data_IF_278226393782
#
_entry.id   IF_278226393782
#
_cell.length_a   1.000
_cell.length_b   1.000
_cell.length_c   1.000
_cell.angle_alpha   90.00
_cell.angle_beta   90.00
_cell.angle_gamma   90.00
#
_symmetry.space_group_name_H-M   'P 1'
#
loop_
_entity.id
_entity.type
_entity.pdbx_description
1 polymer ?
#
# COMPACT_ATOMS: atom_id res chain seq x y z
N UNK A 1 18.35 4.80 13.23
CA UNK A 1 17.89 6.03 11.95
C UNK A 1 17.04 5.24 11.04
N UNK A 2 17.28 3.81 10.67
CA UNK A 2 17.18 3.30 9.14
C UNK A 2 15.27 2.96 9.84
N UNK A 3 15.40 2.08 11.24
CA UNK A 3 14.30 1.53 11.66
C UNK A 3 13.39 2.81 11.80
N UNK A 4 13.67 3.96 12.41
CA UNK A 4 12.62 5.23 12.46
C UNK A 4 11.88 5.63 11.14
N UNK A 5 13.01 5.19 10.06
CA UNK A 5 12.74 5.85 8.76
C UNK A 5 11.70 4.94 8.26
N UNK A 6 11.75 3.88 8.49
CA UNK A 6 10.55 2.49 7.81
C UNK A 6 9.73 2.91 8.70
N UNK A 7 9.09 3.00 9.99
CA UNK A 7 8.37 3.19 10.78
C UNK A 7 7.58 4.32 10.02
N UNK A 8 8.02 5.57 9.77
CA UNK A 8 7.33 6.55 8.91
C UNK A 8 6.80 6.44 8.10
N UNK A 9 7.71 5.51 7.34
CA UNK A 9 7.58 5.29 5.91
C UNK A 9 6.51 4.46 6.20
N UNK A 10 6.07 3.70 6.63
CA UNK A 10 4.61 2.42 6.86
C UNK A 10 3.07 3.25 7.07
N UNK A 11 4.03 4.40 8.00
CA UNK A 11 2.35 5.32 8.96
C UNK A 11 2.21 6.29 7.65
N UNK A 12 2.96 7.04 6.97
CA UNK A 12 2.78 7.84 5.98
C UNK A 12 2.26 7.00 4.61
N UNK A 13 2.83 5.91 4.60
CA UNK A 13 2.19 5.19 2.74
C UNK A 13 0.91 4.23 3.60
N UNK A 14 0.47 4.01 4.74
CA UNK A 14 -0.71 3.19 5.12
C UNK A 14 -2.07 4.53 5.19
N UNK A 15 -1.78 5.94 5.49
CA UNK A 15 -2.39 7.06 5.09
C UNK A 15 -2.59 7.05 3.85
N UNK A 16 -1.51 6.93 2.68
CA UNK A 16 -1.60 7.86 1.54
C UNK A 16 -2.26 6.84 0.69
N UNK A 17 -2.36 5.61 0.89
CA UNK A 17 -3.17 5.01 -0.03
C UNK A 17 -4.77 4.28 0.34
N UNK A 18 -4.82 4.24 2.14
CA UNK A 18 -6.00 4.48 2.31
C UNK A 18 -6.99 5.71 1.81
N UNK A 19 -5.80 7.07 1.77
CA UNK A 19 -6.75 8.09 1.02
C UNK A 19 -7.18 7.91 -0.24
N UNK A 20 -6.33 7.43 -1.20
CA UNK A 20 -6.12 6.78 -2.55
C UNK A 20 -7.17 6.00 -3.08
N UNK A 21 -7.60 5.05 -1.55
CA UNK A 21 -8.80 4.07 -1.77
C UNK A 21 -9.83 5.00 -1.64
N UNK A 22 -10.02 5.87 -1.09
CA UNK A 22 -11.21 6.61 -0.39
C UNK A 22 -11.59 7.67 -1.42
N UNK A 23 -10.57 8.44 -2.37
CA UNK A 23 -10.46 8.83 -3.71
C UNK A 23 -10.87 8.03 -4.51
N UNK A 24 -10.74 6.85 -4.89
CA UNK A 24 -11.22 5.68 -6.26
C UNK A 24 -12.18 5.96 -5.53
N UNK A 25 -12.56 5.39 -4.25
CA UNK A 25 -14.24 5.14 -4.12
C UNK A 25 -15.19 5.64 -4.55
N UNK A 26 -15.16 7.29 -4.18
CA UNK A 26 -15.70 8.62 -3.90
C UNK A 26 -15.63 8.80 -6.12
N UNK A 27 -14.66 8.47 -6.38
CA UNK A 27 -15.04 8.76 -8.22
C UNK A 27 -15.41 7.85 -8.46
N UNK A 28 -15.73 6.57 -8.52
CA UNK A 28 -16.58 5.44 -8.52
C UNK A 28 -17.81 5.94 -8.33
N UNK A 29 -18.10 6.06 -7.33
CA UNK A 29 -19.40 6.60 -6.81
C UNK A 29 -19.97 7.92 -7.76
N UNK A 30 -19.14 8.80 -7.77
CA UNK A 30 -19.91 10.43 -8.70
C UNK A 30 -19.85 9.55 -10.36
N UNK A 31 -19.21 8.94 -10.43
CA UNK A 31 -19.85 8.28 -12.47
C UNK A 31 -20.79 7.39 -12.13
N UNK A 32 -21.06 6.55 -10.70
CA UNK A 32 -22.19 5.90 -11.10
C UNK A 32 -23.22 7.11 -10.84
N UNK A 33 -23.40 7.97 -10.62
CA UNK A 33 -24.33 9.13 -10.26
C UNK A 33 -24.44 10.38 -10.81
N UNK A 34 -23.66 10.21 -12.40
CA UNK A 34 -24.06 11.30 -12.90
C UNK A 34 -22.85 12.69 -12.77
N UNK A 35 -22.32 12.11 -11.78
CA UNK A 35 -21.30 13.15 -11.06
C UNK A 35 -19.74 13.29 -11.32
N UNK A 36 -19.29 14.68 -10.98
CA UNK A 36 -17.65 14.89 -11.42
C UNK A 36 -17.25 15.60 -10.65
N UNK A 37 -15.64 14.56 -10.64
CA UNK A 37 -14.75 15.11 -9.64
C UNK A 37 -13.93 16.48 -9.91
N UNK A 38 -14.09 17.39 -9.09
CA UNK A 38 -13.27 18.84 -9.08
C UNK A 38 -11.82 18.08 -9.95
N UNK A 39 -11.57 19.27 -10.86
CA UNK A 39 -10.40 19.48 -11.56
C UNK A 39 -9.03 19.12 -10.78
N UNK A 40 -9.24 19.98 -10.05
CA UNK A 40 -7.71 19.83 -9.15
C UNK A 40 -7.53 18.22 -8.55
N UNK A 41 -8.36 17.46 -8.34
CA UNK A 41 -8.44 15.59 -7.66
C UNK A 41 -8.05 15.35 -8.88
N UNK A 42 -8.57 15.35 -10.18
CA UNK A 42 -7.56 14.20 -11.14
C UNK A 42 -6.12 13.97 -10.98
N UNK A 43 -5.30 15.04 -10.69
CA UNK A 43 -4.23 14.39 -10.57
C UNK A 43 -3.74 13.96 -9.40
N UNK A 44 -4.34 14.15 -8.42
CA UNK A 44 -4.01 13.25 -7.16
C UNK A 44 -4.87 11.41 -7.24
N UNK A 45 -6.07 11.97 -8.01
CA UNK A 45 -6.67 10.46 -8.58
C UNK A 45 -5.44 9.89 -9.19
N UNK A 46 -4.83 10.25 -10.44
CA UNK A 46 -3.98 9.46 -11.15
C UNK A 46 -3.33 8.88 -10.72
N UNK A 47 -2.51 9.78 -10.01
CA UNK A 47 -1.17 9.30 -8.70
C UNK A 47 -1.23 8.28 -8.12
N UNK A 48 -2.67 8.33 -7.18
CA UNK A 48 -3.07 7.72 -6.32
C UNK A 48 -3.46 6.10 -7.17
N UNK A 49 -4.34 6.05 -8.38
CA UNK A 49 -4.43 5.17 -9.19
C UNK A 49 -2.92 3.96 -9.67
N UNK A 50 -1.69 5.00 -9.73
CA UNK A 50 -0.54 4.40 -10.18
C UNK A 50 -0.11 3.92 -8.60
N UNK A 51 -0.10 4.69 -7.53
CA UNK A 51 0.34 4.35 -6.49
C UNK A 51 -0.42 2.73 -6.04
N UNK A 52 -1.85 2.51 -6.10
CA UNK A 52 -2.54 1.70 -5.40
C UNK A 52 -2.44 0.48 -6.21
N UNK A 53 -2.30 0.63 -8.05
CA UNK A 53 -1.62 -0.59 -8.35
C UNK A 53 -0.16 -1.11 -8.44
N UNK A 54 0.67 0.01 -7.89
CA UNK A 54 2.10 -0.74 -7.85
C UNK A 54 2.03 -1.31 -6.66
N UNK A 55 0.76 -0.76 -4.96
CA UNK A 55 1.22 -1.54 -3.82
C UNK A 55 0.33 -3.05 -3.80
N UNK A 56 -0.23 -2.90 -5.00
CA UNK A 56 -1.16 -4.05 -5.15
C UNK A 56 -0.21 -5.01 -5.78
N UNK A 57 0.57 -4.47 -6.78
CA UNK A 57 1.75 -6.03 -7.48
C UNK A 57 2.67 -5.72 -6.25
N UNK A 58 3.02 -4.99 -5.50
CA UNK A 58 4.07 -5.63 -4.10
C UNK A 58 3.23 -6.44 -2.85
N UNK A 59 2.11 -6.15 -2.88
CA UNK A 59 1.25 -7.14 -2.17
C UNK A 59 0.82 -8.66 -2.49
N UNK A 60 0.92 -8.73 -3.74
CA UNK A 60 1.02 -9.94 -4.88
C UNK A 60 2.00 -10.73 -4.73
N UNK A 61 2.87 -10.42 -4.87
CA UNK A 61 4.69 -11.06 -4.38
C UNK A 61 4.81 -11.15 -3.12
N UNK A 62 4.34 -10.58 -2.30
CA UNK A 62 4.73 -10.71 -0.72
C UNK A 62 3.92 -11.98 -0.32
N UNK A 63 2.32 -12.10 -0.58
CA UNK A 63 1.45 -13.45 -0.88
C UNK A 63 1.67 -14.40 -0.93
N UNK A 64 2.55 -14.35 -2.31
CA UNK A 64 3.24 -15.09 -2.83
C UNK A 64 4.91 -15.81 -2.09
N UNK A 65 5.46 -15.12 -1.57
CA UNK A 65 6.43 -15.25 -1.37
C UNK A 65 6.56 -15.75 0.64
N UNK A 66 5.34 -15.29 1.01
CA UNK A 66 5.27 -15.26 2.01
C UNK A 66 5.37 -16.75 3.04
N UNK A 67 4.91 -17.74 2.19
CA UNK A 67 4.83 -18.86 2.85
C UNK A 67 6.21 -19.16 3.07
N UNK A 68 7.19 -19.03 2.21
CA UNK A 68 8.20 -19.96 2.08
C UNK A 68 9.64 -19.10 3.22
N UNK A 69 8.86 -17.71 3.94
CA UNK A 69 9.25 -17.08 5.23
C UNK A 69 8.87 -17.80 6.53
N UNK A 70 7.54 -18.29 6.52
CA UNK A 70 7.09 -18.78 7.19
C UNK A 70 6.08 -17.74 7.94
N UNK A 71 5.55 -16.98 7.10
CA UNK A 71 4.42 -16.34 7.44
C UNK A 71 3.24 -16.43 6.70
N UNK A 72 2.07 -15.94 7.17
CA UNK A 72 0.46 -16.12 6.46
C UNK A 72 0.78 -15.54 5.09
N UNK A 73 0.64 -15.83 3.96
CA UNK A 73 0.61 -15.42 2.71
C UNK A 73 -0.74 -14.19 3.00
N UNK A 74 -2.06 -14.58 2.78
CA UNK A 74 -2.89 -13.15 2.79
C UNK A 74 -2.79 -12.31 3.93
N UNK A 75 -2.43 -12.23 5.19
CA UNK A 75 -1.94 -11.44 6.06
C UNK A 75 -0.63 -10.64 5.92
N UNK A 76 0.01 -11.34 4.91
CA UNK A 76 1.26 -10.44 5.23
C UNK A 76 1.47 -9.59 3.80
N UNK A 77 0.63 -10.09 2.76
CA UNK A 77 -0.13 -9.68 1.34
C UNK A 77 -0.68 -8.31 1.42
N UNK A 78 -1.82 -8.31 2.04
CA UNK A 78 -2.69 -7.18 3.26
C UNK A 78 -1.44 -6.19 2.97
N UNK A 79 -0.51 -6.80 4.59
CA UNK A 79 0.30 -5.96 5.16
C UNK A 79 0.94 -5.29 4.19
N UNK A 80 1.65 -6.01 3.22
CA UNK A 80 2.74 -5.16 2.21
C UNK A 80 1.35 -4.59 1.25
N UNK A 81 0.52 -4.49 0.94
CA UNK A 81 -0.26 -3.42 -0.21
C UNK A 81 -0.42 -1.98 0.71
N UNK A 82 -0.07 -1.73 1.96
CA UNK A 82 -0.49 -0.87 2.91
C UNK A 82 0.26 -0.05 2.72
N UNK A 83 1.45 -1.07 3.79
CA UNK A 83 3.13 -0.04 3.75
C UNK A 83 3.82 -0.49 2.40
N UNK A 84 3.91 -0.87 1.46
CA UNK A 84 4.50 -1.17 -0.22
C UNK A 84 6.02 -1.57 0.03
N UNK A 85 6.88 -1.18 -0.96
CA UNK A 85 7.88 -1.82 -0.68
C UNK A 85 8.64 -2.53 0.59
N UNK A 86 8.57 -1.29 1.90
CA UNK A 86 8.82 -1.57 3.26
C UNK A 86 8.57 -3.32 3.67
N UNK A 87 7.45 -3.44 3.04
CA UNK A 87 6.86 -4.80 3.61
C UNK A 87 7.30 -5.63 2.60
N UNK A 88 7.77 -5.95 1.46
CA UNK A 88 8.68 -6.45 0.95
C UNK A 88 10.12 -6.64 1.44
N UNK A 89 10.74 -5.73 1.56
CA UNK A 89 11.95 -5.51 2.21
C UNK A 89 11.90 -6.42 3.30
N UNK A 90 11.43 -6.54 4.23
CA UNK A 90 11.17 -6.93 5.60
C UNK A 90 10.95 -8.17 5.68
N UNK A 91 10.39 -8.81 4.44
CA UNK A 91 10.10 -10.45 4.20
C UNK A 91 10.83 -10.95 3.86
N UNK A 92 11.96 -10.04 2.65
CA UNK A 92 13.29 -10.91 2.88
C UNK A 92 14.80 -10.66 3.31
N UNK A 93 14.38 -9.30 4.46
CA UNK A 93 15.41 -9.38 5.44
C UNK A 93 14.41 -9.66 7.28
N UNK A 94 14.46 -10.68 7.45
CA UNK A 94 13.51 -10.92 8.68
C UNK A 94 14.39 -10.01 9.99
N UNK A 95 15.50 -10.15 10.19
CA UNK A 95 16.73 -10.00 10.99
C UNK A 95 16.40 -8.18 11.34
N UNK A 96 16.06 -7.51 10.35
CA UNK A 96 15.46 -6.02 11.27
C UNK A 96 14.29 -6.07 11.91
N UNK A 97 13.86 -7.39 12.43
CA UNK A 97 12.99 -7.29 13.25
C UNK A 97 13.36 -7.53 14.48
N UNK A 98 14.32 -8.58 14.89
CA UNK A 98 14.67 -9.16 16.41
C UNK A 98 15.41 -8.53 17.03
N UNK A 99 15.37 -7.35 16.70
CA UNK A 99 16.05 -6.20 17.90
C UNK A 99 15.02 -5.28 18.68
N UNK A 100 13.97 -6.09 18.79
CA UNK A 100 13.48 -5.01 19.94
C UNK A 100 12.87 -6.00 20.83
#
# INVERSE_FOLDING_TARGET
MKKQLFYLIKITSTILITCALGLEFWYIYLQLNDGFIPSNLYYALWLGSFALISHFIEGVIAAFKANSCDKNPITYGIYTFFVGFVGLWELFNPTSESSS
#
